data_IF_609618840081
#
_entry.id   IF_609618840081
#
_cell.length_a   1.000
_cell.length_b   1.000
_cell.length_c   1.000
_cell.angle_alpha   90.00
_cell.angle_beta   90.00
_cell.angle_gamma   90.00
#
_symmetry.space_group_name_H-M   'P 1'
#
loop_
_entity.id
_entity.type
_entity.pdbx_description
1 polymer ?
#
# COMPACT_ATOMS: atom_id res chain seq x y z
N UNK A 1 -17.68 -5.02 -11.41
CA UNK A 1 -16.41 -5.41 -11.77
C UNK A 1 -16.20 -5.71 -10.67
N UNK A 2 -15.37 -7.13 -10.10
CA UNK A 2 -14.73 -7.37 -9.11
C UNK A 2 -13.40 -7.23 -9.43
N UNK A 3 -12.73 -7.20 -7.94
CA UNK A 3 -11.38 -7.21 -8.10
C UNK A 3 -10.58 -8.23 -8.41
N UNK A 4 -11.29 -9.27 -9.29
CA UNK A 4 -10.51 -10.56 -9.63
C UNK A 4 -10.92 -10.02 -11.23
N UNK A 5 -11.86 -9.36 -11.40
CA UNK A 5 -11.95 -8.97 -13.00
C UNK A 5 -10.92 -8.26 -13.54
N UNK A 6 -11.06 -7.25 -12.53
CA UNK A 6 -9.59 -5.91 -12.91
C UNK A 6 -8.07 -6.75 -12.60
N UNK A 7 -7.65 -7.98 -11.96
CA UNK A 7 -6.42 -8.38 -11.45
C UNK A 7 -6.14 -8.69 -13.20
N UNK A 8 -6.76 -10.10 -13.43
CA UNK A 8 -6.32 -10.29 -14.79
C UNK A 8 -6.36 -9.58 -15.96
N UNK A 9 -6.54 -8.30 -16.16
CA UNK A 9 -6.69 -6.97 -17.13
C UNK A 9 -4.76 -6.67 -16.82
N UNK A 10 -4.12 -6.64 -15.60
CA UNK A 10 -3.00 -6.07 -15.41
C UNK A 10 -1.94 -7.34 -15.79
N UNK A 11 -0.47 -6.54 -16.83
CA UNK A 11 0.31 -7.11 -17.46
C UNK A 11 0.57 -8.20 -15.94
N UNK A 12 0.93 -9.06 -16.63
CA UNK A 12 2.07 -10.53 -15.18
C UNK A 12 3.43 -9.89 -14.73
N UNK A 13 3.69 -8.80 -15.23
CA UNK A 13 5.57 -8.05 -14.79
C UNK A 13 4.45 -7.31 -13.34
N UNK A 14 3.60 -6.85 -13.56
CA UNK A 14 2.58 -5.40 -13.07
C UNK A 14 2.23 -6.13 -11.73
N UNK A 15 1.94 -7.55 -11.90
CA UNK A 15 1.12 -8.48 -11.16
C UNK A 15 2.30 -9.08 -10.21
N UNK A 16 3.13 -9.21 -10.84
CA UNK A 16 4.56 -10.09 -9.97
C UNK A 16 4.76 -9.14 -9.22
N UNK A 17 5.11 -7.47 -9.22
CA UNK A 17 5.68 -6.31 -8.65
C UNK A 17 4.81 -5.98 -7.63
N UNK A 18 3.38 -5.95 -8.25
CA UNK A 18 2.62 -5.67 -6.98
C UNK A 18 2.77 -7.03 -5.73
N UNK A 19 2.67 -7.93 -5.97
CA UNK A 19 2.49 -9.23 -5.12
C UNK A 19 4.06 -9.41 -4.61
N UNK A 20 4.71 -8.99 -4.82
CA UNK A 20 6.31 -9.32 -4.93
C UNK A 20 6.85 -8.17 -3.53
N UNK A 21 6.10 -6.67 -4.14
CA UNK A 21 6.20 -5.66 -3.22
C UNK A 21 5.38 -5.70 -1.71
N UNK A 22 4.23 -6.44 -1.68
CA UNK A 22 3.28 -6.25 -0.74
C UNK A 22 3.38 -7.70 0.33
N UNK A 23 4.66 -8.27 -0.31
CA UNK A 23 4.72 -9.87 0.37
C UNK A 23 6.62 -9.10 0.72
N UNK A 24 7.05 -8.93 0.27
CA UNK A 24 8.35 -7.65 1.02
C UNK A 24 7.98 -6.83 2.21
N UNK A 25 6.46 -5.96 1.93
CA UNK A 25 6.09 -4.79 2.90
C UNK A 25 5.69 -5.84 4.33
N UNK A 26 5.01 -6.75 4.12
CA UNK A 26 4.50 -7.59 5.14
C UNK A 26 5.73 -8.25 5.98
N UNK A 27 7.19 -9.26 5.12
CA UNK A 27 8.22 -9.37 5.65
C UNK A 27 9.07 -8.66 6.56
N UNK A 28 9.06 -7.03 6.04
CA UNK A 28 9.72 -6.02 6.55
C UNK A 28 8.67 -5.43 8.70
N UNK A 29 6.99 -5.56 8.28
CA UNK A 29 6.78 -5.15 8.99
C UNK A 29 6.53 -6.20 10.06
N UNK A 30 6.37 -7.55 9.92
CA UNK A 30 6.63 -8.54 10.81
C UNK A 30 8.28 -9.00 11.52
N UNK A 31 9.01 -8.71 10.58
CA UNK A 31 10.35 -8.44 11.26
C UNK A 31 10.68 -6.74 11.96
N UNK A 32 10.49 -5.98 11.81
CA UNK A 32 10.07 -4.45 12.45
C UNK A 32 9.37 -5.11 13.97
N UNK A 33 8.38 -5.41 13.63
CA UNK A 33 7.31 -5.55 14.98
C UNK A 33 8.43 -6.71 15.80
N UNK A 34 8.42 -7.73 15.65
CA UNK A 34 9.21 -8.83 16.46
C UNK A 34 10.18 -8.32 17.63
N UNK A 35 10.91 -6.91 17.43
CA UNK A 35 11.50 -6.46 18.66
C UNK A 35 10.80 -5.54 19.22
N UNK A 36 9.82 -4.99 18.80
CA UNK A 36 8.74 -4.45 19.30
C UNK A 36 7.68 -4.49 20.30
N UNK A 37 7.50 -5.91 20.69
CA UNK A 37 6.20 -7.01 20.69
C UNK A 37 7.25 -7.78 21.98
N UNK A 38 8.34 -7.28 22.20
CA UNK A 38 9.29 -8.40 23.25
C UNK A 38 9.46 -10.08 22.60
N UNK A 39 9.04 -10.03 21.32
CA UNK A 39 9.31 -11.89 20.79
C UNK A 39 10.94 -11.24 20.39
N UNK A 40 11.96 -11.90 21.04
CA UNK A 40 12.97 -12.46 20.33
C UNK A 40 13.11 -13.60 19.42
N UNK A 41 12.93 -13.95 18.54
CA UNK A 41 13.72 -15.21 17.87
C UNK A 41 14.11 -15.91 18.74
N UNK A 42 14.12 -17.19 19.32
CA UNK A 42 15.21 -17.57 20.29
C UNK A 42 16.25 -18.41 19.42
N UNK A 43 16.74 -17.80 18.32
CA UNK A 43 18.36 -18.56 17.79
C UNK A 43 19.31 -17.67 17.57
N UNK A 44 19.02 -16.28 17.66
CA UNK A 44 20.04 -15.79 17.63
C UNK A 44 21.25 -15.38 19.06
N UNK A 45 22.37 -15.64 19.15
CA UNK A 45 23.35 -15.65 19.99
C UNK A 45 23.99 -13.97 19.98
N UNK A 46 22.95 -13.43 20.70
CA UNK A 46 23.30 -11.77 21.46
C UNK A 46 22.17 -11.68 22.41
N UNK A 47 22.31 -11.90 23.45
CA UNK A 47 21.59 -11.74 24.74
C UNK A 47 22.28 -10.46 25.10
N UNK A 48 21.50 -9.04 25.29
CA UNK A 48 21.56 -8.03 26.41
C UNK A 48 22.25 -7.19 25.82
N UNK A 49 21.93 -5.47 25.94
CA UNK A 49 22.49 -4.69 26.02
C UNK A 49 22.53 -4.07 24.39
N UNK A 50 22.38 -4.58 23.77
CA UNK A 50 22.31 -3.52 21.96
C UNK A 50 21.74 -4.34 20.74
N UNK A 51 20.52 -4.11 20.93
CA UNK A 51 20.08 -4.48 19.60
C UNK A 51 18.45 -4.11 19.66
N UNK A 52 18.30 -2.95 17.96
CA UNK A 52 17.95 -3.62 17.47
C UNK A 52 18.29 -3.31 15.80
N UNK A 53 19.10 -2.35 15.35
CA UNK A 53 19.90 -1.38 14.44
C UNK A 53 19.95 -2.58 13.64
N UNK A 54 20.34 -3.88 13.32
CA UNK A 54 20.78 -4.79 12.24
C UNK A 54 19.33 -5.31 12.32
N UNK A 55 18.54 -5.45 13.02
CA UNK A 55 17.07 -6.20 12.09
C UNK A 55 16.17 -4.88 11.27
N UNK A 56 16.47 -4.03 12.25
CA UNK A 56 15.97 -2.47 11.58
C UNK A 56 15.97 -2.43 10.23
N UNK A 57 17.18 -2.28 9.98
CA UNK A 57 17.58 -1.97 8.28
C UNK A 57 17.05 -2.84 7.29
N UNK A 58 17.17 -3.78 7.60
CA UNK A 58 16.53 -4.68 6.35
C UNK A 58 14.98 -4.56 7.03
N UNK A 59 14.40 -4.59 7.83
CA UNK A 59 13.21 -4.29 7.93
C UNK A 59 12.15 -3.34 7.39
N UNK A 60 13.52 -1.78 7.54
CA UNK A 60 12.93 -0.91 6.96
C UNK A 60 13.03 -1.01 4.98
N UNK A 61 14.17 -1.41 4.95
CA UNK A 61 14.31 -1.94 3.36
C UNK A 61 13.56 -2.71 2.69
N UNK A 62 12.84 -3.76 3.43
CA UNK A 62 11.84 -4.29 3.09
C UNK A 62 10.40 -3.77 2.75
N UNK A 63 10.17 -3.32 4.12
CA UNK A 63 8.67 -2.53 4.12
C UNK A 63 8.84 -0.97 3.07
N UNK A 64 9.67 -0.20 2.54
CA UNK A 64 10.26 1.30 1.85
C UNK A 64 10.25 0.55 0.71
N UNK A 65 11.11 -0.62 0.44
CA UNK A 65 11.33 -0.80 -1.15
C UNK A 65 10.21 -1.62 -1.53
N UNK A 66 9.47 -2.63 -0.81
CA UNK A 66 8.37 -3.38 -0.75
C UNK A 66 7.32 -2.01 -1.56
N UNK A 67 7.24 -1.29 -0.72
CA UNK A 67 6.08 -0.42 -0.46
C UNK A 67 6.10 0.38 -1.92
N UNK A 68 7.24 0.67 -2.35
CA UNK A 68 7.98 1.60 -3.67
C UNK A 68 7.42 0.75 -4.46
N UNK A 69 7.92 -0.86 -4.83
CA UNK A 69 7.91 -1.72 -5.79
C UNK A 69 6.48 -2.03 -6.54
N UNK A 70 5.16 -2.01 -5.19
CA UNK A 70 3.93 -1.84 -5.78
C UNK A 70 3.40 -0.50 -6.04
N UNK A 71 3.69 0.75 -5.64
CA UNK A 71 3.10 1.76 -5.71
C UNK A 71 3.86 2.38 -7.27
N UNK A 72 5.18 2.10 -7.85
CA UNK A 72 5.59 2.68 -8.93
C UNK A 72 5.01 1.96 -10.08
N UNK A 73 4.68 0.40 -10.07
CA UNK A 73 3.87 -0.36 -11.03
C UNK A 73 2.41 0.26 -11.01
N UNK A 74 2.02 0.75 -9.78
CA UNK A 74 0.55 0.78 -9.48
C UNK A 74 0.19 1.86 -10.15
N UNK A 75 1.21 3.41 -10.24
CA UNK A 75 0.50 4.31 -10.68
C UNK A 75 0.88 4.53 -12.45
N UNK A 76 1.87 3.82 -12.84
CA UNK A 76 2.01 3.26 -14.42
C UNK A 76 1.18 2.53 -15.17
N UNK A 77 -0.08 1.54 -14.08
CA UNK A 77 -0.90 1.32 -14.83
C UNK A 77 -1.78 2.24 -15.75
N UNK A 78 -1.96 3.28 -14.89
CA UNK A 78 -3.12 4.16 -15.30
C UNK A 78 -2.46 5.62 -16.06
N UNK A 79 -3.13 5.25 -17.59
CA UNK A 79 -2.35 6.28 -18.69
C UNK A 79 -3.31 7.81 -18.56
N UNK A 80 -4.01 7.78 -17.87
CA UNK A 80 -5.40 9.38 -17.64
C UNK A 80 -5.11 9.74 -16.09
N UNK A 81 -5.65 11.09 -16.14
CA UNK A 81 -5.37 11.85 -14.97
C UNK A 81 -6.80 11.25 -14.30
N UNK A 82 -6.16 10.32 -13.02
CA UNK A 82 -7.14 9.46 -12.43
C UNK A 82 -8.31 10.60 -11.04
N UNK A 83 -8.89 10.92 -11.39
CA UNK A 83 -9.85 12.71 -10.37
C UNK A 83 -10.71 11.72 -9.55
N UNK A 84 -10.15 11.12 -8.42
CA UNK A 84 -10.50 10.85 -7.52
C UNK A 84 -11.79 10.40 -6.24
N UNK A 85 -12.09 12.11 -6.31
CA UNK A 85 -13.00 13.09 -5.74
C UNK A 85 -14.17 12.94 -6.88
N UNK A 86 -13.87 13.43 -7.84
CA UNK A 86 -14.91 13.87 -8.63
C UNK A 86 -15.84 12.49 -9.61
N UNK A 87 -14.78 10.99 -9.91
CA UNK A 87 -15.43 10.06 -10.32
C UNK A 87 -15.32 9.11 -9.19
N UNK A 88 -15.66 9.10 -8.34
CA UNK A 88 -15.56 8.62 -7.04
C UNK A 88 -17.10 7.16 -7.36
N UNK A 89 -18.04 7.69 -7.33
CA UNK A 89 -19.09 6.43 -7.34
C UNK A 89 -18.91 5.29 -8.43
N UNK A 90 -18.19 5.99 -9.45
CA UNK A 90 -17.37 5.28 -10.95
C UNK A 90 -16.78 4.21 -10.52
N UNK A 91 -15.98 4.19 -9.44
CA UNK A 91 -14.71 3.47 -9.03
C UNK A 91 -15.42 2.40 -8.29
N UNK A 92 -14.62 0.67 -8.93
CA UNK A 92 -14.84 -0.41 -8.06
C UNK A 92 -14.42 -0.13 -6.96
N UNK A 93 -15.51 -0.78 -5.73
CA UNK A 93 -15.29 -0.35 -4.34
C UNK A 93 -14.13 -1.24 -3.64
N UNK A 94 -13.85 -2.10 -4.26
CA UNK A 94 -12.52 -2.64 -4.11
C UNK A 94 -11.07 -1.37 -3.78
N UNK A 95 -11.27 -0.60 -5.18
CA UNK A 95 -10.08 0.36 -5.17
C UNK A 95 -10.63 1.72 -4.11
N UNK A 96 -11.79 1.76 -3.95
CA UNK A 96 -11.99 2.82 -2.73
C UNK A 96 -12.07 2.41 -1.48
N UNK A 97 -11.89 1.04 -1.21
CA UNK A 97 -11.42 0.34 0.08
C UNK A 97 -10.20 0.81 0.24
N UNK A 98 -9.52 -0.25 -0.66
CA UNK A 98 -7.96 -0.35 -0.64
C UNK A 98 -7.57 2.05 -0.25
N UNK A 99 -8.17 2.71 -0.81
CA UNK A 99 -8.19 3.92 -0.31
C UNK A 99 -8.05 4.53 0.65
N UNK A 100 -9.33 4.22 1.47
CA UNK A 100 -9.96 4.50 2.68
C UNK A 100 -9.12 4.16 4.06
N UNK A 101 -8.18 1.80 3.34
CA UNK A 101 -7.50 1.48 4.00
C UNK A 101 -6.02 2.46 4.03
N UNK A 102 -6.14 2.89 3.23
CA UNK A 102 -4.75 3.67 3.30
C UNK A 102 -5.08 4.77 4.13
N UNK A 103 -5.65 5.47 4.32
CA UNK A 103 -5.78 6.84 5.27
C UNK A 103 -5.76 6.17 6.45
N UNK A 104 -7.22 5.39 6.46
CA UNK A 104 -7.42 4.34 7.93
C UNK A 104 -5.18 4.16 8.24
N UNK A 105 -4.60 3.84 7.64
CA UNK A 105 -3.25 3.26 7.76
C UNK A 105 -2.18 4.60 8.41
N UNK A 106 -2.65 5.84 7.58
CA UNK A 106 -1.49 7.05 7.71
C UNK A 106 -2.34 7.54 9.37
N UNK A 107 -3.69 7.59 9.46
CA UNK A 107 -3.55 8.15 10.46
C UNK A 107 -3.98 7.27 12.11
N UNK A 108 -4.17 6.70 11.66
CA UNK A 108 -3.55 5.62 12.67
C UNK A 108 -1.88 5.33 13.03
N UNK A 109 -1.16 5.68 12.09
CA UNK A 109 0.29 5.35 12.40
C UNK A 109 0.81 7.10 12.83
N UNK A 110 0.04 7.98 12.56
CA UNK A 110 0.15 9.56 12.95
C UNK A 110 -0.45 9.52 14.72
N UNK A 111 -1.51 8.89 15.08
CA UNK A 111 -2.15 8.45 16.12
C UNK A 111 -0.84 8.03 17.24
N UNK A 112 0.06 6.96 16.34
CA UNK A 112 0.80 6.15 17.44
C UNK A 112 2.25 6.84 17.33
N UNK A 113 2.60 7.53 16.39
CA UNK A 113 3.85 8.76 16.45
C UNK A 113 3.35 9.71 17.76
N UNK A 114 2.34 10.04 17.66
CA UNK A 114 2.32 10.87 18.95
C UNK A 114 2.19 10.60 20.39
N UNK A 115 1.61 9.31 20.16
CA UNK A 115 1.60 8.60 21.65
C UNK A 115 2.75 8.07 21.86
N UNK A 116 3.74 7.91 20.87
CA UNK A 116 5.00 7.15 21.23
C UNK A 116 6.02 8.63 21.19
N UNK A 117 5.98 9.23 20.95
CA UNK A 117 6.59 11.16 21.21
C UNK A 117 6.55 11.07 22.75
N UNK A 118 5.28 10.91 23.48
CA UNK A 118 5.11 11.19 24.55
C UNK A 118 6.25 10.12 25.22
N UNK A 119 6.27 9.11 25.01
CA UNK A 119 7.44 8.05 25.69
C UNK A 119 9.04 8.04 25.60
N UNK A 120 8.85 7.92 23.95
CA UNK A 120 10.27 7.85 23.30
C UNK A 120 10.62 8.72 22.60
N UNK A 121 11.91 9.94 22.42
CA UNK A 121 12.35 10.72 21.43
C UNK A 121 12.57 10.10 20.14
N UNK A 122 12.97 8.77 20.17
CA UNK A 122 13.31 8.56 18.86
C UNK A 122 12.35 7.47 18.39
N UNK A 123 11.52 6.75 18.93
CA UNK A 123 10.43 6.04 18.29
C UNK A 123 9.61 6.82 17.21
N UNK A 124 9.15 7.90 17.33
CA UNK A 124 8.10 8.74 15.80
C UNK A 124 8.95 8.27 14.72
N UNK A 125 10.11 8.34 14.57
CA UNK A 125 10.82 7.91 13.30
C UNK A 125 10.77 6.65 12.71
N UNK A 126 10.81 5.30 13.71
CA UNK A 126 10.18 4.12 13.76
C UNK A 126 9.28 3.76 12.97
N UNK A 127 8.09 4.85 14.17
CA UNK A 127 6.81 4.22 14.00
C UNK A 127 6.18 4.46 12.38
N UNK A 128 6.86 5.71 12.02
CA UNK A 128 6.48 6.72 10.89
C UNK A 128 6.62 5.17 9.72
N UNK A 129 8.32 5.14 10.00
CA UNK A 129 8.73 4.34 8.83
C UNK A 129 7.95 3.24 8.93
N UNK A 130 7.61 1.82 9.42
CA UNK A 130 6.77 1.08 9.78
C UNK A 130 5.24 0.97 8.71
N UNK A 131 4.74 2.19 9.10
CA UNK A 131 3.21 2.00 8.64
C UNK A 131 3.44 3.12 6.86
N UNK A 132 4.73 3.40 6.93
CA UNK A 132 4.92 3.85 5.27
C UNK A 132 4.54 2.62 4.22
N UNK A 133 5.44 1.46 4.61
CA UNK A 133 5.45 0.42 3.73
C UNK A 133 3.87 0.24 3.28
N UNK A 134 3.45 -0.04 4.55
CA UNK A 134 1.60 -0.87 4.23
C UNK A 134 0.83 0.49 3.40
N UNK A 135 1.20 2.04 3.85
CA UNK A 135 0.57 2.80 3.44
C UNK A 135 0.44 3.05 1.79
N UNK A 136 2.19 2.95 1.25
CA UNK A 136 2.90 2.66 -0.21
C UNK A 136 2.22 1.68 -0.97
N UNK A 137 2.19 0.73 -0.24
CA UNK A 137 1.52 -0.70 -0.71
C UNK A 137 0.12 -0.85 -0.73
N UNK A 138 -0.80 -0.11 0.02
CA UNK A 138 -2.09 -0.05 -0.01
C UNK A 138 -2.44 1.54 -0.94
N UNK A 139 -1.74 2.18 -1.08
CA UNK A 139 -1.87 3.46 -2.33
C UNK A 139 -1.39 3.08 -3.53
N UNK A 140 -0.13 1.98 -3.77
CA UNK A 140 -0.39 1.66 -4.94
C UNK A 140 -1.61 0.68 -5.51
N UNK A 141 -2.09 -0.23 -4.78
CA UNK A 141 -3.08 -1.41 -5.04
C UNK A 141 -3.87 -0.56 -5.43
N UNK A 142 -4.19 0.79 -4.52
CA UNK A 142 -5.38 1.63 -4.77
C UNK A 142 -5.36 2.44 -6.37
N UNK A 143 -3.75 3.07 -6.44
CA UNK A 143 -3.56 3.46 -7.80
C UNK A 143 -3.80 2.40 -9.12
N UNK A 144 -3.39 1.19 -9.04
CA UNK A 144 -3.41 0.56 -9.88
C UNK A 144 -4.99 0.48 -10.45
N UNK A 145 -5.70 -0.14 -9.35
CA UNK A 145 -7.08 -0.24 -9.50
C UNK A 145 -7.92 0.46 -9.97
N UNK A 146 -7.61 2.09 -9.54
CA UNK A 146 -8.29 2.95 -10.12
C UNK A 146 -7.51 3.57 -11.65
N UNK A 147 -6.58 3.34 -11.67
CA UNK A 147 -5.98 3.72 -12.90
C UNK A 147 -6.58 2.94 -14.05
N UNK A 148 -6.84 1.08 -13.73
CA UNK A 148 -7.52 0.31 -14.53
C UNK A 148 -8.74 0.37 -14.60
N UNK A 149 -9.68 0.94 -14.33
CA UNK A 149 -10.76 1.50 -13.95
C UNK A 149 -10.92 2.46 -14.95
N UNK A 150 -10.27 3.63 -14.91
CA UNK A 150 -10.13 4.40 -15.85
C UNK A 150 -10.11 4.04 -16.98
N UNK A 151 -8.73 2.96 -17.42
CA UNK A 151 -8.11 2.70 -18.69
C UNK A 151 -9.46 1.90 -19.42
N UNK A 152 -10.19 1.24 -18.79
CA UNK A 152 -11.32 0.15 -19.08
C UNK A 152 -12.57 1.24 -19.80
N UNK A 153 -12.64 2.28 -18.92
CA UNK A 153 -13.66 3.85 -19.34
C UNK A 153 -13.06 4.33 -21.04
N UNK A 154 -12.17 4.62 -20.65
CA UNK A 154 -11.17 5.40 -22.07
C UNK A 154 -11.32 3.99 -22.89
N UNK A 155 -11.23 2.83 -23.07
CA UNK A 155 -11.48 2.20 -24.32
C UNK A 155 -12.64 1.82 -24.56
N UNK A 156 -13.90 1.65 -23.53
CA UNK A 156 -15.04 1.34 -24.12
C UNK A 156 -15.96 2.97 -24.32
N UNK A 157 -15.32 3.99 -24.30
CA UNK A 157 -15.62 5.19 -24.28
C UNK A 157 -14.92 5.64 -26.37
N UNK A 158 -13.87 4.78 -26.38
CA UNK A 158 -13.52 4.78 -27.67
C UNK A 158 -14.27 3.83 -28.41
N UNK A 159 -14.55 2.83 -28.23
CA UNK A 159 -15.13 1.76 -29.06
C UNK A 159 -17.03 2.01 -29.12
N UNK A 160 -17.24 3.01 -29.03
CA UNK A 160 -18.69 3.45 -29.26
C UNK A 160 -19.69 2.77 -28.26
N UNK A 161 -18.94 2.18 -27.24
CA UNK A 161 -20.03 1.48 -26.43
C UNK A 161 -20.21 2.52 -25.10
N UNK A 162 -20.90 3.40 -25.76
CA UNK A 162 -21.30 4.53 -24.76
C UNK A 162 -22.51 3.81 -23.12
N UNK A 163 -21.78 2.97 -22.14
CA UNK A 163 -22.55 2.73 -21.30
C UNK A 163 -23.33 3.91 -20.83
N UNK A 164 -24.76 3.53 -20.85
CA UNK A 164 -26.10 4.56 -20.73
C UNK A 164 -25.32 5.27 -19.54
N UNK A 165 -25.26 6.70 -19.56
CA UNK A 165 -25.21 7.71 -18.61
C UNK A 165 -26.92 7.69 -18.04
N UNK A 166 -26.90 7.18 -17.30
CA UNK A 166 -28.04 7.57 -16.36
C UNK A 166 -27.64 8.93 -15.83
N UNK A 167 -28.12 9.88 -16.59
CA UNK A 167 -28.57 10.75 -16.03
C UNK A 167 -29.54 10.62 -15.10
N UNK A 168 -29.34 10.64 -13.59
CA UNK A 168 -30.26 10.75 -12.52
C UNK A 168 -30.31 12.32 -12.31
N UNK A 169 -31.18 12.73 -12.90
CA UNK A 169 -31.44 14.84 -12.37
C UNK A 169 -31.68 15.35 -11.29
#
# INVERSE_FOLDING_TARGET
>A
MTLGSLWQLFARGTQAWLVAGTVSVLAGVAIGLAPAIGFQPQGFPGGGGEAPLELLLPSLFLSLGGGYAVLFPGIRVGRGKVRIVRDWKLYPVSGRLLWFLAQATAVIGLVVCILAAATHPAAPGLMVWLFMGPYLALTGWAAALLGMATNVRLIGAVDGHLAPVTQAG
#
